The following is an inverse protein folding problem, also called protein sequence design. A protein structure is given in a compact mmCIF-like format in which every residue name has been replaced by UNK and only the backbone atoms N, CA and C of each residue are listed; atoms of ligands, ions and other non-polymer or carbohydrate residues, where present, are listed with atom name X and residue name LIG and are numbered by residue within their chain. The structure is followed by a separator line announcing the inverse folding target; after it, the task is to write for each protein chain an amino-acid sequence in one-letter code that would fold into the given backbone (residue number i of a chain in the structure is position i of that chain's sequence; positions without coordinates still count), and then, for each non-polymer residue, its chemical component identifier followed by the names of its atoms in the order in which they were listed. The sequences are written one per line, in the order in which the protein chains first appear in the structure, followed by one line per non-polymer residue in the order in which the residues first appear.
data_IF_922959449681
#
_entry.id   IF_922959449681
#
_cell.length_a   1.000
_cell.length_b   1.000
_cell.length_c   1.000
_cell.angle_alpha   90.00
_cell.angle_beta   90.00
_cell.angle_gamma   90.00
#
_symmetry.space_group_name_H-M   'P 1'
#
loop_
_entity.id
_entity.type
_entity.pdbx_description
1 polymer ?
#
# COMPACT_ATOMS: atom_id res chain seq x y z
N UNK A 1 40.01 0.11 7.31
CA UNK A 1 39.59 0.07 8.45
C UNK A 1 37.92 -0.38 8.80
N UNK A 2 38.20 -1.66 9.48
CA UNK A 2 37.05 -2.68 9.67
C UNK A 2 35.87 -1.51 10.30
N UNK A 3 34.43 -1.27 9.04
CA UNK A 3 33.31 -1.27 9.22
C UNK A 3 32.58 -2.67 9.56
N UNK A 4 32.42 -2.95 11.17
CA UNK A 4 31.68 -4.07 11.22
C UNK A 4 30.01 -4.02 10.96
N UNK A 5 30.11 -4.80 9.78
CA UNK A 5 28.32 -5.43 9.26
C UNK A 5 27.79 -5.98 10.76
N UNK A 6 27.07 -6.01 11.42
CA UNK A 6 26.58 -6.43 12.45
C UNK A 6 25.40 -7.56 11.69
N UNK A 7 26.21 -8.82 11.64
CA UNK A 7 25.09 -9.61 11.53
C UNK A 7 23.63 -9.79 11.58
N UNK A 8 23.26 -9.53 10.93
CA UNK A 8 21.55 -10.09 11.47
C UNK A 8 21.24 -11.51 11.39
N UNK A 9 20.97 -12.37 11.89
CA UNK A 9 20.69 -13.59 11.86
C UNK A 9 19.54 -13.11 11.34
N UNK A 10 19.31 -14.11 10.25
CA UNK A 10 18.10 -14.36 9.36
C UNK A 10 17.20 -14.67 10.37
N UNK A 11 16.13 -13.77 10.62
CA UNK A 11 14.88 -13.94 10.87
C UNK A 11 14.40 -15.04 10.10
N UNK A 12 13.89 -16.18 10.73
CA UNK A 12 13.16 -17.00 9.76
C UNK A 12 11.99 -16.60 9.93
N UNK A 13 11.67 -15.86 8.55
CA UNK A 13 10.27 -15.64 8.17
C UNK A 13 9.07 -16.88 8.50
N UNK A 14 9.24 -18.04 8.36
CA UNK A 14 8.01 -19.06 8.59
C UNK A 14 8.52 -18.73 10.55
N UNK A 15 9.19 -18.52 10.90
CA UNK A 15 8.95 -18.19 12.80
C UNK A 15 8.01 -17.10 13.06
N UNK A 16 7.97 -15.98 12.02
CA UNK A 16 7.27 -14.72 12.16
C UNK A 16 5.52 -15.23 12.14
N UNK A 17 5.80 -15.95 10.83
CA UNK A 17 4.25 -16.00 10.04
C UNK A 17 4.03 -17.49 11.30
N UNK A 18 4.76 -18.73 11.27
CA UNK A 18 4.49 -19.83 11.74
C UNK A 18 3.85 -19.49 13.58
N UNK A 19 4.61 -18.91 14.27
CA UNK A 19 4.75 -18.39 15.68
C UNK A 19 3.50 -18.03 16.95
N UNK A 20 2.66 -17.65 15.91
CA UNK A 20 1.37 -16.83 16.59
C UNK A 20 0.29 -16.71 16.35
N UNK A 21 -0.59 -17.67 15.33
CA UNK A 21 -1.52 -18.39 14.95
C UNK A 21 -2.06 -19.38 15.45
N UNK A 22 -2.55 -20.01 16.51
CA UNK A 22 -3.10 -20.99 17.42
C UNK A 22 -3.73 -21.77 15.89
N UNK A 23 -3.46 -22.87 16.03
CA UNK A 23 -4.04 -23.82 15.03
C UNK A 23 -5.62 -24.59 15.10
N UNK A 24 -6.47 -23.03 15.74
CA UNK A 24 -7.40 -23.18 16.14
C UNK A 24 -8.61 -23.07 15.49
N UNK A 25 -8.02 -22.27 14.03
CA UNK A 25 -8.94 -21.47 13.03
C UNK A 25 -9.76 -23.19 12.62
N UNK A 26 -11.14 -22.94 11.80
CA UNK A 26 -11.73 -24.13 11.05
C UNK A 26 -11.21 -24.28 9.68
N UNK A 27 -11.40 -25.44 9.14
CA UNK A 27 -10.51 -25.49 8.00
C UNK A 27 -10.94 -24.42 7.02
N UNK A 28 -11.94 -23.52 6.66
CA UNK A 28 -12.87 -22.86 5.83
C UNK A 28 -12.08 -21.23 6.60
N UNK A 29 -11.22 -20.94 7.71
CA UNK A 29 -10.81 -19.56 7.58
C UNK A 29 -9.72 -19.86 7.16
N UNK A 30 -9.12 -21.22 6.84
CA UNK A 30 -7.60 -21.16 6.40
C UNK A 30 -7.80 -21.06 5.18
N UNK A 31 -8.62 -21.03 4.27
CA UNK A 31 -8.94 -21.48 3.23
C UNK A 31 -9.21 -19.81 2.56
N UNK A 32 -9.28 -18.64 3.53
CA UNK A 32 -9.63 -17.94 3.27
C UNK A 32 -8.40 -16.91 3.48
N UNK A 33 -7.47 -16.99 4.15
CA UNK A 33 -6.54 -16.03 4.78
C UNK A 33 -5.50 -16.44 3.61
N UNK A 34 -5.09 -14.84 3.35
CA UNK A 34 -3.63 -14.72 2.31
C UNK A 34 -2.92 -14.45 3.36
N UNK A 35 -1.51 -14.78 1.82
CA UNK A 35 -0.07 -14.55 2.76
C UNK A 35 0.01 -13.00 1.63
N UNK A 36 0.34 -11.64 2.41
CA UNK A 36 0.36 -10.40 2.25
C UNK A 36 1.51 -10.03 2.26
N UNK A 37 2.02 -9.29 1.29
CA UNK A 37 3.09 -8.46 1.04
C UNK A 37 2.77 -7.08 0.99
N UNK A 38 3.42 -5.98 1.98
CA UNK A 38 3.28 -4.43 1.89
C UNK A 38 4.32 -3.92 1.53
N UNK A 39 4.87 -3.52 0.60
CA UNK A 39 6.26 -3.42 0.14
C UNK A 39 6.38 -1.83 -0.22
N UNK A 40 7.56 -1.29 0.41
CA UNK A 40 7.85 -0.14 0.54
C UNK A 40 6.39 0.56 1.61
N UNK A 41 6.51 0.33 2.62
CA UNK A 41 5.80 0.50 3.65
C UNK A 41 6.15 0.89 5.02
N UNK A 42 6.51 1.76 5.84
CA UNK A 42 7.18 1.86 7.19
C UNK A 42 5.99 2.15 7.95
N UNK A 43 5.24 2.94 7.19
CA UNK A 43 3.77 3.03 8.29
C UNK A 43 3.05 2.41 9.01
N UNK A 44 3.08 0.88 8.57
CA UNK A 44 2.03 -0.48 8.95
C UNK A 44 0.36 0.48 8.41
N UNK A 45 0.33 1.10 8.02
CA UNK A 45 -1.26 1.28 8.06
C UNK A 45 -1.90 0.24 6.95
N UNK A 46 -1.53 -0.09 5.55
CA UNK A 46 -1.86 -0.71 4.54
C UNK A 46 -1.67 -2.54 5.44
N UNK A 47 -0.37 -2.62 6.33
CA UNK A 47 -0.14 -4.49 6.85
C UNK A 47 -1.38 -4.61 7.99
N UNK A 48 -1.35 -3.52 8.92
CA UNK A 48 -2.11 -3.32 10.29
C UNK A 48 -3.67 -3.52 9.57
N UNK A 49 -4.40 -2.70 8.43
CA UNK A 49 -5.59 -3.18 8.29
C UNK A 49 -5.83 -4.54 7.29
N UNK A 50 -5.10 -5.25 6.60
CA UNK A 50 -4.89 -6.71 5.80
C UNK A 50 -4.82 -7.54 8.01
N UNK A 51 -3.76 -7.05 8.31
CA UNK A 51 -4.05 -8.09 9.54
C UNK A 51 -5.30 -7.83 10.63
N UNK A 52 -5.85 -6.70 10.64
CA UNK A 52 -7.45 -6.35 11.48
C UNK A 52 -8.24 -7.88 10.33
N UNK A 53 -8.06 -7.89 9.16
CA UNK A 53 -9.41 -9.15 8.58
C UNK A 53 -8.80 -10.19 8.68
N UNK A 54 -7.86 -10.41 9.15
CA UNK A 54 -7.03 -11.83 9.56
C UNK A 54 -6.11 -12.40 8.42
N UNK A 55 -5.27 -11.80 7.78
CA UNK A 55 -4.28 -12.05 6.76
C UNK A 55 -2.89 -12.04 7.52
N UNK A 56 -2.46 -13.02 7.17
CA UNK A 56 -0.63 -12.90 7.04
C UNK A 56 -0.18 -11.97 6.44
N UNK A 57 0.26 -10.93 7.41
CA UNK A 57 0.68 -9.52 6.50
C UNK A 57 2.19 -9.60 7.34
N UNK A 58 3.02 -9.15 6.12
CA UNK A 58 4.53 -8.60 6.27
C UNK A 58 4.36 -6.96 5.29
N UNK A 59 5.27 -6.10 6.00
CA UNK A 59 5.69 -4.98 5.55
C UNK A 59 6.96 -4.82 5.02
N UNK A 60 7.36 -4.37 4.12
CA UNK A 60 8.98 -3.85 4.14
C UNK A 60 9.24 -2.78 4.13
N UNK A 61 10.38 -1.84 4.24
CA UNK A 61 10.40 -0.31 3.76
C UNK A 61 12.41 -0.74 4.61
N UNK A 62 13.35 0.46 3.94
CA UNK A 62 14.27 0.90 4.21
C UNK A 62 14.80 1.45 5.59
N UNK A 63 13.26 2.18 6.11
CA UNK A 63 12.93 2.95 7.40
C UNK A 63 12.56 2.42 8.20
N UNK A 64 12.63 1.81 9.63
CA UNK A 64 11.90 1.15 10.79
C UNK A 64 10.31 1.50 10.83
N UNK A 65 9.91 0.51 11.25
CA UNK A 65 8.31 0.25 11.42
C UNK A 65 8.32 1.73 12.37
N UNK A 66 6.80 2.12 12.06
CA UNK A 66 6.29 3.26 12.65
C UNK A 66 5.83 2.98 14.31
N UNK A 67 4.93 1.79 14.08
CA UNK A 67 4.21 0.73 14.80
C UNK A 67 5.20 -0.21 16.02
N UNK A 68 6.26 0.43 15.50
CA UNK A 68 7.71 -1.11 16.09
C UNK A 68 7.03 -2.64 15.95
N UNK A 69 6.21 -2.87 14.97
CA UNK A 69 5.49 -4.11 14.90
C UNK A 69 6.86 -5.18 14.44
N UNK A 70 6.65 -6.25 14.88
CA UNK A 70 7.74 -7.57 14.60
C UNK A 70 7.75 -8.13 13.10
N UNK A 71 5.91 -7.37 12.77
CA UNK A 71 5.76 -8.11 11.06
C UNK A 71 5.87 -7.53 10.21
N UNK A 72 7.11 -6.39 10.44
CA UNK A 72 7.97 -5.36 9.59
C UNK A 72 9.67 -5.41 9.35
N UNK A 73 9.88 -6.04 8.15
CA UNK A 73 11.12 -6.12 7.62
C UNK A 73 12.14 -4.66 7.19
N UNK A 74 12.86 -4.28 7.91
CA UNK A 74 13.75 -3.38 7.75
C UNK A 74 14.86 -3.71 7.00
N UNK A 75 14.66 -3.69 5.89
CA UNK A 75 15.78 -3.71 4.30
C UNK A 75 14.91 -3.80 2.73
N UNK A 76 15.92 -4.34 1.96
CA UNK A 76 15.02 -4.93 0.51
C UNK A 76 14.22 -5.66 0.12
N UNK A 77 13.02 -4.67 -0.52
CA UNK A 77 12.00 -5.74 -1.11
C UNK A 77 12.21 -7.10 -1.79
N UNK A 78 13.42 -6.80 -2.65
CA UNK A 78 14.21 -8.44 -3.48
C UNK A 78 14.23 -8.66 -2.22
N UNK A 79 14.43 -8.69 -0.76
CA UNK A 79 15.31 -10.16 -0.21
C UNK A 79 13.44 -10.57 0.34
N UNK A 80 12.76 -9.92 0.43
CA UNK A 80 11.69 -10.60 0.93
C UNK A 80 10.85 -11.33 -0.54
N UNK A 81 10.71 -10.66 -1.27
CA UNK A 81 10.31 -11.77 -2.41
C UNK A 81 11.05 -12.80 -3.32
N UNK A 82 12.41 -13.14 -2.25
CA UNK A 82 13.37 -14.10 -2.58
C UNK A 82 12.85 -15.00 -1.58
N UNK A 83 13.04 -14.88 -0.24
CA UNK A 83 13.14 -15.19 0.86
C UNK A 83 11.72 -16.07 1.46
N UNK A 84 11.12 -14.77 1.72
CA UNK A 84 9.92 -15.40 2.10
C UNK A 84 8.16 -15.63 1.66
N UNK A 85 8.15 -15.70 -0.10
CA UNK A 85 7.29 -15.86 -0.52
C UNK A 85 7.23 -17.51 -0.61
N UNK A 86 5.90 -17.97 -1.41
CA UNK A 86 5.19 -17.14 -2.10
C UNK A 86 3.68 -16.25 -1.70
N UNK A 87 3.84 -14.93 -2.15
CA UNK A 87 2.51 -14.28 -1.75
C UNK A 87 1.50 -14.01 -2.46
N UNK A 88 0.47 -14.45 -1.66
CA UNK A 88 -0.86 -14.27 -2.70
C UNK A 88 -1.16 -12.87 -3.45
N UNK A 89 -1.34 -11.48 -2.49
CA UNK A 89 -0.90 -10.54 -2.80
C UNK A 89 0.32 -9.58 -2.30
N UNK A 90 0.63 -8.52 -3.54
CA UNK A 90 1.45 -7.79 -2.93
C UNK A 90 0.92 -6.22 -3.35
N UNK A 91 0.97 -5.44 -2.10
CA UNK A 91 0.40 -4.14 -2.65
C UNK A 91 1.82 -2.89 -2.04
N UNK A 92 2.31 -2.40 -3.10
CA UNK A 92 3.36 -1.76 -3.17
C UNK A 92 3.41 -0.09 -3.42
N UNK A 93 4.08 0.58 -2.56
CA UNK A 93 4.51 1.96 -2.56
C UNK A 93 5.57 2.53 -2.74
N UNK A 94 6.14 2.11 -4.02
CA UNK A 94 7.63 2.43 -4.40
C UNK A 94 7.95 4.12 -4.09
N UNK A 95 9.00 4.75 -3.89
CA UNK A 95 9.56 6.14 -3.95
C UNK A 95 9.03 6.63 -4.56
N UNK A 96 8.20 7.86 -4.43
CA UNK A 96 8.07 8.78 -5.77
C UNK A 96 8.96 9.83 -5.89
N UNK A 97 9.80 10.17 -5.41
CA UNK A 97 10.85 11.00 -5.12
C UNK A 97 11.22 11.35 -6.60
N UNK A 98 11.56 10.27 -7.55
CA UNK A 98 12.49 10.66 -9.10
C UNK A 98 11.53 10.58 -9.57
N UNK A 99 10.21 9.94 -9.57
CA UNK A 99 9.01 9.54 -10.19
C UNK A 99 7.50 10.74 -10.88
N UNK A 100 7.65 11.11 -9.45
CA UNK A 100 6.69 12.06 -9.79
C UNK A 100 6.98 13.39 -10.53
N UNK A 101 5.90 13.74 -11.38
CA UNK A 101 5.63 14.57 -12.32
C UNK A 101 6.36 16.13 -11.71
N UNK A 102 5.87 16.49 -10.58
CA UNK A 102 6.44 17.77 -10.28
C UNK A 102 8.00 18.36 -9.85
N UNK A 103 8.44 16.96 -9.56
CA UNK A 103 10.12 17.00 -10.10
C UNK A 103 10.88 17.19 -11.36
N UNK A 104 9.86 16.23 -12.40
CA UNK A 104 10.84 15.86 -13.49
C UNK A 104 11.69 16.56 -14.27
N UNK A 105 11.07 18.03 -14.50
CA UNK A 105 11.41 19.41 -15.14
C UNK A 105 13.04 19.57 -14.68
N UNK A 106 13.45 18.73 -13.29
CA UNK A 106 14.99 18.89 -12.91
C UNK A 106 16.22 17.75 -13.97
N UNK A 107 15.10 16.98 -14.42
CA UNK A 107 16.44 15.98 -15.38
C UNK A 107 16.80 16.74 -16.35
N UNK A 108 15.78 17.36 -17.10
CA UNK A 108 16.51 18.50 -18.08
C UNK A 108 17.31 19.46 -17.93
N UNK A 109 17.20 19.95 -16.57
CA UNK A 109 18.42 20.76 -15.74
C UNK A 109 19.30 20.01 -15.61
N UNK A 110 19.87 18.93 -15.74
CA UNK A 110 20.83 18.42 -15.50
C UNK A 110 21.18 18.62 -14.24
N UNK A 111 20.18 18.61 -12.88
CA UNK A 111 20.71 18.48 -12.00
C UNK A 111 21.53 17.20 -11.07
N UNK A 112 22.39 17.04 -10.45
CA UNK A 112 23.14 16.22 -9.76
C UNK A 112 22.59 16.12 -8.79
N UNK A 113 22.02 14.80 -8.66
CA UNK A 113 22.08 14.27 -7.10
C UNK A 113 23.17 13.54 -6.37
N UNK A 114 23.91 13.73 -4.90
CA UNK A 114 24.96 13.25 -4.60
C UNK A 114 26.02 12.84 -5.84
N UNK A 115 26.10 13.58 -6.65
CA UNK A 115 27.32 13.37 -8.21
C UNK A 115 26.64 12.88 -9.45
N UNK A 116 25.59 11.85 -8.52
CA UNK A 116 24.85 11.42 -10.38
C UNK A 116 23.68 12.42 -10.62
N UNK A 117 23.86 11.98 -12.18
CA UNK A 117 22.86 12.86 -12.86
C UNK A 117 21.17 12.46 -12.34
N UNK A 118 19.98 13.31 -12.09
CA UNK A 118 19.07 13.39 -11.60
C UNK A 118 18.27 12.05 -12.70
N UNK A 119 18.51 12.22 -13.75
CA UNK A 119 17.84 11.61 -14.94
C UNK A 119 17.82 9.89 -14.76
N UNK A 120 19.76 9.22 -14.33
CA UNK A 120 20.02 8.03 -14.17
C UNK A 120 18.95 7.92 -12.87
N UNK A 121 18.71 8.26 -11.95
CA UNK A 121 18.31 8.36 -10.46
C UNK A 121 16.54 7.95 -10.84
N UNK A 122 16.17 8.34 -12.07
CA UNK A 122 14.84 8.04 -12.73
C UNK A 122 14.62 7.27 -13.18
N UNK A 123 15.29 6.42 -14.47
CA UNK A 123 15.80 5.34 -14.66
C UNK A 123 15.70 4.13 -13.74
N UNK A 124 16.47 4.34 -12.91
CA UNK A 124 16.56 3.35 -11.59
C UNK A 124 14.87 3.02 -11.05
N UNK A 125 14.50 4.28 -10.79
CA UNK A 125 13.55 4.14 -9.80
C UNK A 125 12.48 3.78 -10.90
N UNK A 126 12.50 3.76 -11.98
CA UNK A 126 11.08 3.29 -13.06
C UNK A 126 11.58 1.58 -13.21
N UNK A 127 13.01 1.27 -12.98
CA UNK A 127 13.77 -0.21 -13.19
C UNK A 127 13.05 -0.95 -11.56
N UNK A 128 12.97 0.04 -10.72
CA UNK A 128 12.67 -0.25 -9.77
C UNK A 128 10.52 -1.22 -9.34
N UNK A 129 10.17 0.17 -10.45
CA UNK A 129 8.77 -0.07 -10.40
C UNK A 129 8.63 -1.22 -11.45
N UNK A 130 9.21 -1.49 -12.05
CA UNK A 130 9.32 -2.52 -12.79
C UNK A 130 9.40 -3.89 -12.70
N UNK A 131 10.67 -3.81 -11.46
CA UNK A 131 10.48 -5.30 -10.98
C UNK A 131 9.47 -5.37 -10.32
N UNK A 132 8.99 -4.30 -9.42
CA UNK A 132 7.41 -4.57 -8.50
C UNK A 132 6.21 -5.16 -9.26
N UNK A 133 5.98 -4.50 -10.75
CA UNK A 133 4.87 -4.68 -11.06
C UNK A 133 5.11 -6.08 -11.95
N UNK A 134 6.32 -6.92 -12.08
CA UNK A 134 6.80 -8.03 -12.32
C UNK A 134 7.08 -9.00 -11.67
N UNK A 135 6.85 -8.73 -10.31
CA UNK A 135 6.99 -9.93 -9.43
C UNK A 135 6.13 -10.85 -9.70
N UNK A 136 6.86 -12.22 -9.13
CA UNK A 136 5.78 -13.43 -9.12
C UNK A 136 4.99 -13.48 -7.81
N UNK A 137 3.77 -12.88 -7.67
CA UNK A 137 2.92 -12.62 -7.46
C UNK A 137 1.42 -12.68 -8.19
N UNK A 138 0.55 -13.15 -7.83
CA UNK A 138 -0.88 -13.18 -8.93
C UNK A 138 -1.58 -11.93 -8.89
N UNK A 139 -1.36 -11.49 -7.60
CA UNK A 139 -2.51 -10.32 -7.23
C UNK A 139 -0.88 -9.03 -6.50
N UNK A 140 -1.22 -8.03 -7.84
CA UNK A 140 -0.50 -7.17 -7.51
C UNK A 140 -1.02 -5.29 -7.59
N UNK A 141 -0.53 -4.32 -6.40
CA UNK A 141 -1.02 -3.38 -6.84
C UNK A 141 -0.03 -2.29 -6.58
N UNK A 142 0.12 -1.65 -7.69
CA UNK A 142 1.59 -0.41 -7.03
C UNK A 142 0.41 1.11 -6.86
N UNK A 143 1.41 1.96 -5.97
CA UNK A 143 0.81 2.76 -5.49
C UNK A 143 1.86 4.05 -6.01
N UNK A 144 1.16 4.86 -6.62
CA UNK A 144 2.29 6.57 -6.53
C UNK A 144 1.48 7.51 -7.22
N UNK A 145 1.71 8.50 -6.57
CA UNK A 145 0.73 9.99 -7.12
C UNK A 145 1.07 9.92 -8.67
N UNK A 146 0.62 10.68 -9.47
CA UNK A 146 0.66 11.02 -10.64
C UNK A 146 2.44 11.57 -10.91
N UNK A 147 2.91 10.58 -12.02
CA UNK A 147 3.97 10.41 -11.97
C UNK A 147 4.37 10.22 -13.35
N UNK A 148 5.81 9.95 -13.98
CA UNK A 148 6.23 9.40 -15.38
C UNK A 148 5.92 7.70 -15.66
N UNK A 149 5.67 7.09 -14.31
CA UNK A 149 5.04 5.57 -14.36
C UNK A 149 4.39 5.83 -16.08
N UNK A 150 3.02 6.57 -15.54
CA UNK A 150 2.18 6.58 -16.77
C UNK A 150 2.51 6.67 -18.02
N UNK A 151 3.56 7.60 -18.51
CA UNK A 151 4.16 7.76 -19.85
C UNK A 151 5.44 6.78 -19.88
N UNK A 152 5.86 6.43 -19.65
CA UNK A 152 7.01 5.45 -19.62
C UNK A 152 6.91 3.98 -19.55
N UNK A 153 6.22 3.50 -18.36
CA UNK A 153 5.50 2.38 -18.20
C UNK A 153 4.30 1.68 -18.80
N UNK A 154 3.29 2.18 -18.15
CA UNK A 154 1.72 2.11 -18.92
C UNK A 154 1.06 3.39 -18.06
N UNK A 155 -0.28 3.44 -18.79
CA UNK A 155 -1.18 3.99 -18.16
C UNK A 155 -1.48 3.45 -16.26
N UNK A 156 -2.24 4.23 -15.58
CA UNK A 156 -2.45 3.35 -14.07
C UNK A 156 -4.00 3.06 -14.78
N UNK A 157 -4.13 1.87 -14.30
CA UNK A 157 -5.37 1.23 -14.03
C UNK A 157 -7.05 1.82 -13.23
N UNK A 158 -6.31 2.63 -12.71
CA UNK A 158 -7.78 3.59 -11.95
C UNK A 158 -6.55 4.50 -11.28
N UNK A 159 -7.17 5.92 -10.92
CA UNK A 159 -6.98 7.24 -10.09
C UNK A 159 -7.70 7.02 -9.16
N UNK A 160 -7.47 7.49 -7.78
CA UNK A 160 -8.41 7.32 -6.48
C UNK A 160 -8.16 8.63 -5.93
N UNK A 161 -8.95 8.93 -5.23
CA UNK A 161 -8.82 10.48 -4.07
C UNK A 161 -8.94 9.93 -3.05
N UNK A 162 -8.36 10.58 -1.79
CA UNK A 162 -8.93 10.41 -0.17
C UNK A 162 -10.34 10.10 -0.16
N UNK A 163 -10.64 10.76 -0.60
CA UNK A 163 -11.96 11.58 -0.11
C UNK A 163 -13.59 11.22 -0.43
N UNK A 164 -12.96 9.87 -1.68
CA UNK A 164 -13.78 8.57 -1.94
C UNK A 164 -13.50 7.81 -0.68
N UNK A 165 -12.92 7.62 0.26
CA UNK A 165 -12.74 7.19 1.16
C UNK A 165 -13.11 7.50 2.72
N UNK A 166 -13.77 8.57 2.82
CA UNK A 166 -14.07 9.25 4.03
C UNK A 166 -13.17 10.40 4.80
N UNK A 167 -11.88 10.56 3.95
CA UNK A 167 -10.96 11.84 4.44
C UNK A 167 -10.70 12.94 3.65
N UNK A 168 -11.30 14.08 4.53
CA UNK A 168 -11.14 15.25 3.79
C UNK A 168 -10.01 15.60 3.46
N UNK A 169 -9.35 14.95 2.37
CA UNK A 169 -8.07 14.96 1.72
C UNK A 169 -8.27 15.13 -0.04
N UNK A 170 -6.70 16.10 -0.78
CA UNK A 170 -6.85 15.53 -2.14
C UNK A 170 -5.35 15.31 -2.19
N UNK A 171 -5.41 14.57 -2.83
CA UNK A 171 -4.13 13.35 -3.09
C UNK A 171 -4.24 12.59 -4.18
N UNK A 172 -4.12 12.79 -5.26
CA UNK A 172 -4.71 12.13 -6.87
C UNK A 172 -3.37 10.96 -6.49
N UNK A 173 -3.58 10.03 -6.56
CA UNK A 173 -2.85 8.75 -6.25
C UNK A 173 -3.60 7.64 -7.44
N UNK A 174 -2.36 6.92 -8.42
CA UNK A 174 -2.70 6.32 -9.43
C UNK A 174 -2.19 4.76 -8.67
N UNK A 175 -2.97 3.64 -9.19
CA UNK A 175 -3.15 2.44 -9.21
C UNK A 175 -2.66 1.77 -10.48
N UNK A 176 -1.66 0.85 -10.60
CA UNK A 176 -1.42 -0.06 -11.44
C UNK A 176 -1.75 -1.69 -10.94
N UNK A 177 -2.48 -2.38 -11.37
CA UNK A 177 -2.92 -3.44 -10.88
C UNK A 177 -2.78 -4.66 -11.52
N UNK A 178 -2.40 -5.98 -11.25
CA UNK A 178 -2.64 -6.87 -11.69
C UNK A 178 -3.51 -7.90 -11.20
N UNK A 179 -4.13 -9.18 -11.49
CA UNK A 179 -5.46 -10.11 -10.61
C UNK A 179 -6.02 -9.30 -9.92
N UNK A 180 -6.32 -8.00 -9.83
CA UNK A 180 -7.06 -7.08 -9.01
C UNK A 180 -7.92 -6.03 -9.70
N UNK A 181 -9.47 -6.23 -9.19
CA UNK A 181 -10.36 -5.53 -9.55
C UNK A 181 -9.98 -3.88 -9.29
N UNK A 182 -10.71 -3.13 -9.43
CA UNK A 182 -10.64 -1.14 -9.28
C UNK A 182 -11.27 -1.35 -7.92
N UNK A 183 -10.77 -0.70 -7.16
CA UNK A 183 -11.28 -0.12 -5.98
C UNK A 183 -12.29 0.90 -5.82
N UNK A 184 -13.65 0.34 -4.92
CA UNK A 184 -15.07 1.21 -5.03
C UNK A 184 -15.07 2.04 -4.08
N UNK A 185 -15.46 3.24 -3.74
CA UNK A 185 -15.33 3.70 -3.13
C UNK A 185 -16.33 3.74 -1.78
N UNK A 186 -15.81 3.90 -0.85
CA UNK A 186 -16.50 3.26 0.30
C UNK A 186 -17.18 4.21 1.10
N UNK A 187 -16.80 5.39 1.64
CA UNK A 187 -17.49 6.56 2.33
C UNK A 187 -17.03 8.05 1.08
N UNK A 188 -17.51 8.15 0.03
CA UNK A 188 -17.63 9.52 -0.80
C UNK A 188 -18.16 10.43 0.03
N UNK A 189 -17.24 11.56 0.16
CA UNK A 189 -17.51 12.85 1.02
C UNK A 189 -17.95 13.59 -0.18
N UNK A 190 -18.97 14.82 -0.12
CA UNK A 190 -19.61 15.47 -0.70
C UNK A 190 -18.37 16.53 -1.80
N UNK A 191 -18.77 16.47 -3.01
CA UNK A 191 -17.65 17.42 -4.03
C UNK A 191 -17.66 16.72 -5.04
N UNK A 192 -16.48 17.09 -5.74
CA UNK A 192 -15.64 16.72 -7.03
C UNK A 192 -14.34 17.04 -6.72
N UNK A 193 -13.45 17.10 -7.76
CA UNK A 193 -12.26 17.19 -7.90
C UNK A 193 -11.84 18.53 -7.86
N UNK A 194 -12.37 19.58 -7.78
CA UNK A 194 -12.44 20.84 -7.54
C UNK A 194 -12.59 21.38 -6.45
N UNK A 195 -13.45 20.70 -5.79
CA UNK A 195 -13.82 21.06 -3.91
C UNK A 195 -12.59 20.83 -3.43
N UNK A 196 -12.18 22.05 -2.68
CA UNK A 196 -10.51 22.48 -1.61
C UNK A 196 -11.05 21.78 -0.32
N UNK A 197 -9.97 20.65 -0.28
CA UNK A 197 -9.75 19.65 1.10
C UNK A 197 -9.64 20.47 1.90
N UNK A 198 -9.35 19.90 3.26
CA UNK A 198 -8.90 20.40 4.31
C UNK A 198 -7.36 20.77 4.49
N UNK A 199 -6.75 19.40 3.78
CA UNK A 199 -5.36 19.14 3.24
C UNK A 199 -5.07 20.50 2.33
N UNK A 200 -5.54 21.58 2.24
CA UNK A 200 -5.24 22.38 0.81
C UNK A 200 -5.25 23.87 1.18
N UNK A 201 -4.51 24.18 1.02
CA UNK A 201 -4.16 25.85 1.07
C UNK A 201 -5.31 26.57 0.22
N UNK A 202 -5.81 27.37 0.23
CA UNK A 202 -6.81 28.36 -0.35
C UNK A 202 -6.49 28.31 -2.01
N UNK A 203 -4.85 28.71 -2.44
CA UNK A 203 -4.83 28.47 -3.46
C UNK A 203 -4.31 26.61 -4.00
N UNK A 204 -4.90 25.64 -3.49
CA UNK A 204 -4.95 24.15 -3.70
C UNK A 204 -3.91 23.57 -3.48
N UNK A 205 -2.52 23.95 -3.31
CA UNK A 205 -1.71 23.34 -2.93
C UNK A 205 -1.64 22.47 -1.68
N UNK A 206 -0.80 21.69 -1.23
CA UNK A 206 -0.65 21.18 0.13
C UNK A 206 -0.35 21.96 1.62
N UNK A 207 -1.22 22.09 2.71
CA UNK A 207 -0.84 22.83 3.59
C UNK A 207 0.37 22.12 4.43
N UNK A 208 1.22 20.96 4.16
CA UNK A 208 2.36 20.97 4.72
C UNK A 208 3.60 21.77 4.24
N UNK A 209 4.15 22.17 5.31
CA UNK A 209 4.96 23.37 5.47
C UNK A 209 6.31 22.82 4.95
N UNK A 210 7.45 23.18 4.50
CA UNK A 210 8.77 22.74 4.62
C UNK A 210 8.87 22.12 5.75
N UNK A 211 9.57 20.97 6.36
CA UNK A 211 10.21 20.47 7.17
C UNK A 211 10.55 19.04 6.91
N UNK A 212 11.70 18.36 7.33
CA UNK A 212 12.92 17.47 7.51
C UNK A 212 11.66 16.29 7.48
N UNK A 213 10.58 16.14 7.82
CA UNK A 213 9.43 15.09 7.66
C UNK A 213 8.83 15.07 6.81
N UNK A 214 8.25 16.32 6.33
CA UNK A 214 7.08 16.57 5.28
C UNK A 214 7.04 14.94 4.38
N UNK A 215 8.13 14.54 4.09
CA UNK A 215 8.14 13.61 3.16
C UNK A 215 7.52 12.03 3.81
N UNK A 216 7.76 12.32 4.74
CA UNK A 216 7.36 10.92 5.82
C UNK A 216 5.83 11.16 5.66
N UNK A 217 5.47 12.24 6.30
CA UNK A 217 4.06 12.54 6.24
C UNK A 217 2.99 12.20 4.71
N UNK A 218 3.81 12.57 3.86
CA UNK A 218 3.05 12.58 2.13
C UNK A 218 2.96 11.45 1.64
N UNK A 219 4.37 10.73 2.25
CA UNK A 219 3.95 9.35 2.03
C UNK A 219 3.48 8.18 2.39
N UNK A 220 2.89 8.35 3.97
CA UNK A 220 1.94 7.42 4.19
C UNK A 220 0.63 7.34 3.22
N UNK A 221 0.03 6.09 3.35
CA UNK A 221 -1.60 6.01 2.71
C UNK A 221 -2.22 6.53 3.84
N UNK A 222 -3.81 7.08 3.15
CA UNK A 222 -4.78 7.47 3.91
C UNK A 222 -5.47 6.19 4.41
N UNK A 223 -5.74 6.09 5.55
CA UNK A 223 -5.97 5.39 6.27
C UNK A 223 -7.87 4.60 5.62
N UNK A 224 -8.19 5.51 5.34
CA UNK A 224 -9.83 4.75 4.42
C UNK A 224 -9.71 4.56 3.05
N UNK A 225 -8.34 4.51 2.17
CA UNK A 225 -7.62 3.63 1.51
C UNK A 225 -7.26 3.00 1.81
N UNK A 226 -6.39 2.32 3.26
CA UNK A 226 -5.92 1.46 3.51
C UNK A 226 -7.52 -0.26 3.70
N UNK A 227 -7.58 0.23 4.65
CA UNK A 227 -9.40 -0.40 5.13
C UNK A 227 -10.18 -0.23 3.70
N UNK A 228 -10.08 0.32 2.66
CA UNK A 228 -10.89 -0.17 1.41
C UNK A 228 -10.32 -1.50 0.74
N UNK A 229 -8.69 -1.28 0.70
CA UNK A 229 -7.92 -2.27 0.22
C UNK A 229 -7.71 -3.49 0.75
N UNK A 230 -8.09 -3.40 2.12
CA UNK A 230 -8.10 -4.43 2.63
C UNK A 230 -9.53 -5.39 2.88
N UNK A 231 -10.95 -4.66 2.76
CA UNK A 231 -11.95 -5.03 2.62
C UNK A 231 -11.83 -5.93 1.07
N UNK A 232 -12.20 -4.83 0.01
CA UNK A 232 -12.60 -5.50 -1.28
C UNK A 232 -11.32 -6.54 -1.91
N UNK A 233 -9.79 -6.24 -1.15
CA UNK A 233 -8.78 -7.39 -2.18
C UNK A 233 -8.91 -8.52 -1.39
N UNK A 234 -8.83 -8.64 0.21
CA UNK A 234 -8.65 -9.33 1.33
C UNK A 234 -9.56 -10.32 1.12
N UNK A 235 -10.63 -9.77 0.45
CA UNK A 235 -11.82 -10.93 0.18
C UNK A 235 -11.78 -11.63 -0.58
N UNK A 236 -11.20 -11.75 -1.94
CA UNK A 236 -10.80 -12.17 -2.75
C UNK A 236 -10.30 -13.91 -2.47
N UNK A 237 -11.24 -14.64 -2.68
CA UNK A 237 -10.69 -16.04 -2.11
C UNK A 237 -9.19 -16.48 -2.96
N UNK A 238 -8.31 -16.95 -2.99
CA UNK A 238 -7.30 -18.12 -4.29
C UNK A 238 -8.13 -18.83 -5.21
N UNK A 239 -8.65 -18.64 -6.23
CA UNK A 239 -8.89 -19.42 -7.34
C UNK A 239 -10.26 -18.26 -7.84
N UNK A 240 -10.42 -17.09 -7.47
CA UNK A 240 -11.00 -16.02 -8.67
C UNK A 240 -12.63 -15.62 -8.32
N UNK A 241 -13.15 -16.43 -7.57
CA UNK A 241 -14.55 -15.92 -7.42
C UNK A 241 -14.74 -14.63 -6.07
N UNK A 242 -15.47 -13.53 -6.46
CA UNK A 242 -15.96 -12.71 -5.30
C UNK A 242 -16.88 -12.93 -4.34
N UNK A 243 -16.83 -13.11 -3.11
CA UNK A 243 -17.80 -13.77 -2.19
C UNK A 243 -18.90 -12.17 -1.72
N UNK A 244 -19.93 -12.66 -2.12
CA UNK A 244 -20.46 -11.38 -1.20
C UNK A 244 -20.62 -11.90 -0.11
N UNK A 245 -20.31 -10.69 0.81
CA UNK A 245 -20.55 -10.44 2.40
C UNK A 245 -22.15 -10.17 1.86
N UNK A 246 -22.87 -11.52 2.59
CA UNK A 246 -24.14 -10.86 3.40
C UNK A 246 -23.93 -9.97 4.53
N UNK A 247 -24.32 -8.84 4.59
CA UNK A 247 -24.43 -8.44 6.18
C UNK A 247 -25.79 -8.94 6.40
N UNK A 248 -25.56 -9.27 7.90
CA UNK A 248 -26.64 -10.04 8.16
C UNK A 248 -27.36 -8.77 8.60
N UNK A 249 -28.90 -8.66 8.05
CA UNK A 249 -29.72 -8.09 8.92
C UNK A 249 -30.12 -8.79 9.58
N UNK A 250 -30.69 -8.28 11.11
CA UNK A 250 -31.01 -8.35 11.75
C UNK A 250 -32.41 -8.13 11.75
N UNK A 251 -33.57 -9.42 11.38
CA UNK A 251 -35.05 -9.14 11.73
C UNK A 251 -35.11 -9.06 13.32
N UNK A 252 -35.50 -7.56 13.14
CA UNK A 252 -36.18 -7.04 14.45
C UNK A 252 -37.61 -8.01 14.36
N UNK A 253 -37.60 -9.22 15.58
CA UNK A 253 -38.93 -9.73 15.64
C UNK A 253 -39.90 -8.59 16.62
N UNK A 254 -40.32 -7.89 15.82
CA UNK A 254 -41.43 -7.43 16.81
C UNK A 254 -42.56 -8.54 17.43
N UNK A 255 -42.23 -8.51 18.41
CA UNK A 255 -43.19 -9.16 19.81
C UNK A 255 -44.67 -8.06 19.79
N UNK A 256 -45.56 -8.85 18.92
CA UNK A 256 -46.55 -8.18 19.42
C UNK A 256 -47.74 -8.40 20.87
N UNK A 257 -47.88 -8.15 21.91
CA UNK A 257 -48.49 -8.36 23.04
C UNK A 257 -50.24 -7.61 22.92
N UNK A 258 -50.53 -8.98 22.57
CA UNK A 258 -52.35 -8.81 22.63
C UNK A 258 -52.97 -9.76 22.11
N UNK A 259 -53.40 -10.96 23.78
CA UNK A 259 -54.65 -11.37 23.34
C UNK A 259 -54.52 -12.53 25.13
#
# INVERSE_FOLDING_TARGET
LNSGVGGFSPVRWNDLLGAKVGDGGTANERKTRMKVLVACEYSGRVRNAFMAMGHDVISCDFLPSEDDSPYHFQGDVRTVLAEAGPFDLMIAHPPCTYLAVSGLHWNTRGVLVDGRPRAELTEEALDFVRLLMNADVPRIAVENPVSCISTRIRKPDQVIQPWWFGEDASKKTCLWLKGLPKLEATNRLPGDDKTRRANQTPGGQNKLGPSPDRWKERSRTYQGIADAMAEQWGGLVPGGEMRTIQTGEQECLHFNPRS
#
